data_IF_353987946378
#
_entry.id   IF_353987946378
#
_cell.length_a   1.000
_cell.length_b   1.000
_cell.length_c   1.000
_cell.angle_alpha   90.00
_cell.angle_beta   90.00
_cell.angle_gamma   90.00
#
_symmetry.space_group_name_H-M   'P 1'
#
loop_
_entity.id
_entity.type
_entity.pdbx_description
1 polymer ?
#
# COMPACT_ATOMS: atom_id res chain seq x y z
N UNK A 1 18.19 21.63 12.30
CA UNK A 1 17.60 20.64 12.33
C UNK A 1 16.34 20.55 10.94
N UNK A 2 16.82 19.63 10.24
CA UNK A 2 15.71 19.85 8.78
C UNK A 2 14.46 19.06 9.14
N UNK A 3 13.41 20.13 9.10
CA UNK A 3 12.44 20.12 9.70
C UNK A 3 11.37 18.79 8.95
N UNK A 4 12.17 18.52 7.92
CA UNK A 4 12.06 17.00 6.72
C UNK A 4 12.32 16.34 7.53
N UNK A 5 11.84 14.86 7.67
CA UNK A 5 12.80 13.95 7.79
C UNK A 5 13.33 13.25 6.29
N UNK A 6 14.45 12.71 6.54
CA UNK A 6 14.68 12.28 4.69
C UNK A 6 14.47 10.98 4.59
N UNK A 7 13.65 10.85 3.77
CA UNK A 7 13.03 9.75 3.29
C UNK A 7 13.71 9.40 1.87
N UNK A 8 13.68 8.44 2.03
CA UNK A 8 14.63 7.17 0.54
C UNK A 8 13.49 6.67 0.24
N UNK A 9 13.11 6.31 -1.09
CA UNK A 9 12.09 5.40 -1.67
C UNK A 9 12.82 4.59 -2.78
N UNK A 10 12.35 3.34 -2.53
CA UNK A 10 13.19 2.54 -3.55
C UNK A 10 11.90 1.73 -4.37
N UNK A 11 11.77 2.30 -5.41
CA UNK A 11 10.72 1.65 -6.68
C UNK A 11 10.63 0.57 -6.50
N UNK A 12 9.47 -0.28 -6.82
CA UNK A 12 8.82 -1.62 -7.00
C UNK A 12 9.56 -1.39 -8.44
N UNK A 13 10.22 -2.14 -9.06
CA UNK A 13 10.27 -2.78 -10.61
C UNK A 13 8.86 -4.21 -10.66
N UNK A 14 7.56 -4.03 -11.00
CA UNK A 14 6.65 -4.97 -11.35
C UNK A 14 7.27 -5.40 -12.92
N UNK A 15 7.06 -6.62 -13.01
CA UNK A 15 7.39 -7.54 -14.38
C UNK A 15 5.89 -6.95 -15.25
N UNK A 16 4.96 -6.72 -14.59
CA UNK A 16 3.40 -6.68 -15.13
C UNK A 16 3.11 -5.37 -15.22
N UNK A 17 2.95 -3.95 -16.19
CA UNK A 17 2.50 -3.11 -15.84
C UNK A 17 1.06 -2.88 -15.97
N UNK A 18 0.80 -1.60 -14.93
CA UNK A 18 -0.73 -1.33 -14.60
C UNK A 18 -0.90 -0.68 -16.46
N UNK A 19 -2.69 -1.69 -16.58
CA UNK A 19 -3.15 -1.17 -18.25
C UNK A 19 -3.27 0.37 -18.15
N UNK A 20 -2.42 0.73 -18.81
CA UNK A 20 -2.66 2.47 -19.30
C UNK A 20 -4.18 2.46 -19.99
N UNK A 21 -4.57 3.97 -19.24
CA UNK A 21 -6.06 4.21 -19.43
C UNK A 21 -6.03 4.95 -20.79
N UNK A 22 -5.27 5.62 -21.43
CA UNK A 22 -4.81 6.18 -22.69
C UNK A 22 -5.28 5.19 -23.51
N UNK A 23 -4.60 3.37 -23.49
CA UNK A 23 -5.55 2.43 -24.82
C UNK A 23 -7.00 2.18 -24.82
N UNK A 24 -7.42 2.57 -23.33
CA UNK A 24 -9.31 2.41 -23.42
C UNK A 24 -9.68 3.91 -23.92
N UNK A 25 -8.92 4.58 -23.69
CA UNK A 25 -10.04 6.19 -23.77
C UNK A 25 -9.52 6.07 -25.59
N UNK A 26 -8.52 5.99 -26.45
CA UNK A 26 -8.27 5.55 -27.59
C UNK A 26 -9.16 5.11 -28.63
N UNK A 27 -8.94 3.70 -27.61
CA UNK A 27 -9.95 2.40 -28.27
C UNK A 27 -11.24 3.05 -28.26
N UNK A 28 -11.95 3.68 -27.43
CA UNK A 28 -13.63 4.20 -27.56
C UNK A 28 -13.31 5.17 -28.45
N UNK A 29 -12.79 6.06 -28.53
CA UNK A 29 -12.38 7.21 -29.46
C UNK A 29 -12.80 6.87 -30.60
N UNK A 30 -11.90 5.98 -31.21
CA UNK A 30 -11.46 5.07 -32.29
C UNK A 30 -12.88 4.68 -32.73
N UNK A 31 -13.21 3.78 -31.92
CA UNK A 31 -14.79 3.11 -32.46
C UNK A 31 -15.96 4.12 -32.64
N UNK A 32 -16.10 4.80 -31.66
CA UNK A 32 -16.90 6.14 -31.63
C UNK A 32 -17.12 7.04 -32.87
N UNK A 33 -16.06 7.03 -33.30
CA UNK A 33 -15.57 7.60 -34.64
C UNK A 33 -15.70 6.83 -35.43
N UNK A 34 -15.18 5.44 -35.83
CA UNK A 34 -15.67 4.72 -36.62
C UNK A 34 -17.03 4.28 -36.83
N UNK A 35 -17.94 4.20 -35.98
CA UNK A 35 -19.33 4.53 -35.95
C UNK A 35 -19.78 5.77 -36.21
N UNK A 36 -19.97 6.61 -35.69
CA UNK A 36 -20.03 8.15 -36.63
C UNK A 36 -19.95 8.10 -37.93
N UNK A 37 -18.78 7.90 -38.26
CA UNK A 37 -18.60 8.06 -40.10
C UNK A 37 -18.76 6.97 -40.82
N UNK A 38 -19.13 6.17 -40.48
CA UNK A 38 -20.45 4.88 -40.94
C UNK A 38 -21.41 5.16 -40.98
N UNK A 39 -22.29 5.98 -40.15
CA UNK A 39 -23.58 6.69 -39.92
C UNK A 39 -23.57 7.70 -40.71
N UNK A 40 -22.76 8.55 -41.77
CA UNK A 40 -22.43 9.35 -42.61
C UNK A 40 -23.46 8.42 -43.91
N UNK A 41 -23.09 7.11 -43.73
CA UNK A 41 -23.80 6.61 -44.92
C UNK A 41 -24.99 6.38 -45.14
N UNK A 42 -26.06 6.95 -44.39
CA UNK A 42 -27.44 6.94 -44.23
C UNK A 42 -27.74 8.32 -44.46
N UNK A 43 -26.68 9.27 -44.62
CA UNK A 43 -27.30 10.90 -44.98
C UNK A 43 -27.16 10.64 -46.66
N UNK A 44 -28.24 11.80 -47.31
CA UNK A 44 -28.25 12.19 -48.80
C UNK A 44 -26.85 12.66 -49.42
N UNK A 45 -25.85 11.94 -49.42
CA UNK A 45 -24.74 12.61 -49.78
C UNK A 45 -24.03 12.01 -50.99
N UNK A 46 -23.33 12.33 -52.08
CA UNK A 46 -22.87 12.24 -53.59
C UNK A 46 -22.17 10.66 -52.83
N UNK A 47 -22.55 10.10 -54.09
CA UNK A 47 -22.28 7.98 -53.90
C UNK A 47 -21.53 8.12 -53.57
N UNK A 48 -20.31 8.15 -54.34
CA UNK A 48 -18.71 8.15 -53.56
C UNK A 48 -18.60 8.53 -52.94
N UNK A 49 -18.64 9.61 -51.91
CA UNK A 49 -18.67 9.75 -50.68
C UNK A 49 -18.58 9.53 -49.34
N UNK A 50 -20.21 8.80 -49.66
CA UNK A 50 -20.28 7.69 -48.83
C UNK A 50 -19.43 6.37 -48.54
N UNK A 51 -19.45 5.96 -50.08
CA UNK A 51 -18.62 4.68 -49.72
C UNK A 51 -16.86 4.98 -49.07
N UNK A 52 -16.38 6.33 -49.52
CA UNK A 52 -15.19 7.01 -48.69
C UNK A 52 -15.66 6.59 -47.28
N UNK A 53 -16.78 7.50 -46.65
CA UNK A 53 -16.93 7.30 -45.29
C UNK A 53 -16.87 5.96 -44.75
N UNK A 54 -17.75 5.28 -45.55
CA UNK A 54 -17.72 4.04 -44.62
C UNK A 54 -16.53 3.06 -44.67
N UNK A 55 -16.00 2.94 -45.62
CA UNK A 55 -14.62 2.72 -45.51
C UNK A 55 -13.88 2.71 -44.53
N UNK A 56 -13.66 4.11 -44.01
CA UNK A 56 -12.46 4.81 -43.49
C UNK A 56 -13.19 4.47 -41.84
N UNK A 57 -14.99 4.73 -42.02
CA UNK A 57 -15.53 3.92 -40.33
C UNK A 57 -15.14 2.53 -40.07
N UNK A 58 -15.58 1.70 -41.11
CA UNK A 58 -15.03 0.22 -40.86
C UNK A 58 -13.73 0.39 -40.12
N UNK A 59 -12.44 0.86 -41.20
CA UNK A 59 -11.16 0.46 -40.49
C UNK A 59 -10.91 0.98 -39.10
N UNK A 60 -11.84 2.36 -38.89
CA UNK A 60 -11.22 2.98 -37.75
C UNK A 60 -11.65 2.05 -36.42
N UNK A 61 -13.21 1.75 -36.49
CA UNK A 61 -13.80 0.94 -35.66
C UNK A 61 -13.36 -0.23 -35.48
N UNK A 62 -12.59 -1.08 -36.56
CA UNK A 62 -11.35 -2.11 -36.25
C UNK A 62 -10.39 -1.79 -35.12
N UNK A 63 -9.79 -0.85 -35.50
CA UNK A 63 -8.43 -0.29 -34.67
C UNK A 63 -9.20 -0.09 -33.35
N UNK A 64 -10.26 0.62 -33.10
CA UNK A 64 -10.93 0.62 -31.59
C UNK A 64 -10.95 -0.19 -31.31
N UNK A 65 -11.92 -1.63 -31.30
CA UNK A 65 -12.03 -2.50 -31.06
C UNK A 65 -10.42 -4.08 -30.88
N UNK A 66 -9.32 -3.52 -31.71
CA UNK A 66 -8.16 -3.76 -31.01
C UNK A 66 -7.91 -3.61 -30.47
N UNK A 67 -7.73 -2.26 -29.69
CA UNK A 67 -7.23 -1.47 -28.58
C UNK A 67 -8.38 -2.06 -27.71
N UNK A 68 -9.14 -1.73 -28.06
CA UNK A 68 -10.16 -2.49 -26.72
C UNK A 68 -9.95 -4.00 -26.47
N UNK A 69 -9.50 -4.81 -27.16
CA UNK A 69 -9.15 -6.29 -26.92
C UNK A 69 -7.68 -6.18 -26.04
N UNK A 70 -6.77 -5.21 -26.72
CA UNK A 70 -5.52 -5.07 -26.41
C UNK A 70 -5.55 -4.82 -24.76
N UNK A 71 -6.51 -3.62 -24.65
CA UNK A 71 -6.65 -3.40 -23.35
C UNK A 71 -7.30 -4.36 -21.97
N UNK A 72 -8.22 -4.68 -22.12
CA UNK A 72 -8.82 -6.16 -21.57
C UNK A 72 -8.01 -7.01 -21.52
N UNK A 73 -6.99 -7.75 -22.19
CA UNK A 73 -5.76 -8.92 -21.92
C UNK A 73 -4.99 -8.18 -21.06
N UNK A 74 -4.56 -6.71 -21.27
CA UNK A 74 -4.27 -6.32 -20.31
C UNK A 74 -4.53 -6.70 -19.08
N UNK A 75 -5.56 -6.24 -18.82
CA UNK A 75 -6.47 -6.00 -17.51
C UNK A 75 -6.54 -7.42 -17.25
N UNK A 76 -6.82 -8.01 -17.39
CA UNK A 76 -6.67 -9.74 -17.57
C UNK A 76 -5.47 -10.53 -16.95
N UNK A 77 -4.29 -10.16 -17.38
CA UNK A 77 -3.07 -9.85 -17.27
C UNK A 77 -2.71 -9.09 -15.73
N UNK A 78 -2.83 -8.55 -15.55
CA UNK A 78 -2.09 -7.58 -14.46
C UNK A 78 -3.50 -8.30 -13.07
N UNK A 79 -5.01 -8.61 -13.27
CA UNK A 79 -5.68 -9.12 -12.22
C UNK A 79 -5.17 -10.25 -11.90
N UNK A 80 -4.40 -10.94 -12.57
CA UNK A 80 -4.05 -12.50 -12.71
C UNK A 80 -2.61 -12.18 -11.83
N UNK A 81 -1.78 -11.48 -12.07
CA UNK A 81 -0.28 -11.00 -11.63
C UNK A 81 -0.23 -10.89 -10.36
N UNK A 82 0.43 -11.89 -9.63
CA UNK A 82 0.66 -11.49 -7.84
C UNK A 82 2.29 -11.49 -7.75
N UNK A 83 2.53 -9.40 -7.53
CA UNK A 83 4.09 -9.66 -7.27
C UNK A 83 4.53 -10.02 -5.91
N UNK A 84 5.85 -10.62 -6.64
CA UNK A 84 6.58 -11.35 -5.38
C UNK A 84 7.69 -10.59 -4.38
N UNK A 85 7.93 -10.51 -3.15
CA UNK A 85 9.36 -10.32 -2.62
C UNK A 85 10.69 -10.77 -3.17
N UNK A 86 11.58 -9.27 -3.21
CA UNK A 86 12.94 -9.61 -4.10
C UNK A 86 13.79 -9.66 -2.82
N UNK A 87 14.62 -10.57 -2.62
CA UNK A 87 15.83 -10.63 -1.47
C UNK A 87 16.78 -9.82 -1.96
N UNK A 88 16.67 -9.19 -3.20
CA UNK A 88 18.26 -8.69 -3.27
C UNK A 88 17.38 -7.09 -3.17
N UNK A 89 16.22 -6.54 -3.25
CA UNK A 89 15.88 -5.01 -2.85
C UNK A 89 16.63 -4.94 -1.01
N UNK A 90 17.07 -5.52 -0.30
CA UNK A 90 17.34 -5.44 1.14
C UNK A 90 16.35 -6.32 2.23
N UNK A 91 16.94 -5.40 3.04
CA UNK A 91 16.10 -5.90 4.75
C UNK A 91 14.55 -6.27 4.84
N UNK A 92 13.70 -5.53 4.00
CA UNK A 92 12.44 -5.47 4.33
C UNK A 92 11.84 -6.47 3.38
N UNK A 93 12.46 -6.81 1.86
CA UNK A 93 11.72 -7.88 1.49
C UNK A 93 12.22 -9.09 2.07
N UNK A 94 13.26 -9.49 2.48
CA UNK A 94 13.87 -10.40 2.58
C UNK A 94 12.93 -10.95 3.95
N UNK A 95 13.11 -10.19 5.40
CA UNK A 95 11.90 -10.39 6.20
C UNK A 95 10.57 -10.57 5.65
N UNK A 96 9.92 -10.04 4.73
CA UNK A 96 8.13 -10.10 4.34
C UNK A 96 8.47 -11.41 4.04
N UNK A 97 9.59 -11.75 2.81
CA UNK A 97 9.46 -13.62 2.57
C UNK A 97 9.27 -14.34 3.72
N UNK A 98 10.68 -14.01 4.98
CA UNK A 98 10.74 -14.97 5.99
C UNK A 98 9.57 -14.86 6.64
N UNK A 99 8.73 -14.07 6.90
CA UNK A 99 7.41 -13.54 7.85
C UNK A 99 6.19 -14.60 7.12
N UNK A 100 6.57 -14.98 5.51
CA UNK A 100 5.70 -16.09 4.76
C UNK A 100 6.01 -17.25 5.15
N UNK A 101 6.96 -17.68 5.08
CA UNK A 101 7.71 -19.11 5.20
C UNK A 101 7.22 -19.18 6.54
N UNK A 102 7.76 -18.33 7.99
CA UNK A 102 6.97 -18.69 9.33
C UNK A 102 5.77 -18.96 9.25
N UNK A 103 4.22 -18.74 8.58
CA UNK A 103 3.19 -18.77 8.53
C UNK A 103 2.78 -20.12 7.66
N UNK A 104 3.57 -20.43 6.74
CA UNK A 104 3.58 -21.43 6.13
C UNK A 104 4.22 -23.05 6.67
N UNK A 105 5.36 -22.78 7.15
CA UNK A 105 6.05 -23.88 7.92
C UNK A 105 6.75 -23.74 9.20
N UNK A 106 6.57 -22.51 10.01
CA UNK A 106 7.16 -22.21 11.20
C UNK A 106 8.42 -22.28 11.73
N UNK A 107 9.28 -21.64 10.13
CA UNK A 107 10.48 -21.43 9.66
C UNK A 107 10.37 -19.83 10.63
N UNK A 108 11.57 -19.75 11.46
CA UNK A 108 11.46 -18.55 12.54
C UNK A 108 12.73 -17.85 11.47
N UNK A 109 11.88 -16.44 11.42
CA UNK A 109 12.62 -15.33 10.92
C UNK A 109 14.39 -15.12 11.12
N UNK A 110 14.87 -15.47 10.06
CA UNK A 110 16.69 -15.18 11.07
C UNK A 110 17.05 -13.98 10.70
N UNK A 111 16.59 -12.72 10.04
CA UNK A 111 16.98 -11.70 10.33
C UNK A 111 15.59 -10.89 11.14
N UNK A 112 15.06 -11.03 11.81
CA UNK A 112 14.40 -10.36 12.98
C UNK A 112 14.99 -10.50 14.15
N UNK A 113 14.97 -9.42 15.72
CA UNK A 113 15.31 -9.77 16.72
C UNK A 113 14.63 -10.91 17.68
N UNK A 114 15.34 -10.93 18.95
CA UNK A 114 15.24 -12.49 19.31
C UNK A 114 13.54 -11.74 20.05
N UNK A 115 13.39 -10.63 20.00
CA UNK A 115 11.69 -10.10 20.63
C UNK A 115 11.18 -10.00 19.70
N UNK A 116 11.11 -10.01 18.35
CA UNK A 116 10.13 -10.11 17.67
C UNK A 116 9.78 -11.68 16.98
N UNK A 117 11.04 -12.53 16.79
CA UNK A 117 11.08 -13.75 17.01
C UNK A 117 10.34 -14.50 18.25
N UNK A 118 10.42 -13.89 19.27
CA UNK A 118 9.62 -14.76 20.54
C UNK A 118 8.05 -14.30 20.31
N UNK A 119 7.75 -13.00 19.83
CA UNK A 119 6.24 -12.71 20.04
C UNK A 119 5.68 -13.32 18.93
N UNK A 120 6.21 -13.73 17.20
CA UNK A 120 5.84 -14.24 16.69
C UNK A 120 5.50 -15.77 16.95
N UNK A 121 6.54 -16.91 17.67
CA UNK A 121 6.35 -18.29 18.50
C UNK A 121 5.15 -17.91 19.60
N UNK A 122 4.60 -16.77 20.90
CA UNK A 122 4.17 -16.45 21.85
C UNK A 122 2.56 -16.50 21.16
N UNK A 123 2.50 -15.66 19.38
CA UNK A 123 1.20 -15.73 18.86
C UNK A 123 0.75 -17.55 18.30
N UNK A 124 1.62 -17.93 18.09
CA UNK A 124 1.61 -19.05 17.18
C UNK A 124 1.25 -20.39 18.19
N UNK A 125 2.04 -20.25 19.59
CA UNK A 125 1.98 -20.90 20.37
C UNK A 125 0.43 -20.71 21.08
N UNK A 126 -0.11 -19.89 21.60
CA UNK A 126 -1.26 -19.51 21.84
C UNK A 126 -2.44 -19.76 20.92
N UNK A 127 -2.47 -19.80 19.69
CA UNK A 127 -3.17 -20.12 18.85
C UNK A 127 -3.10 -21.30 18.70
N UNK A 128 -2.36 -22.18 18.67
CA UNK A 128 -2.25 -23.74 18.93
C UNK A 128 -2.78 -24.46 20.27
N UNK A 129 -3.19 -23.96 21.51
CA UNK A 129 -3.66 -24.14 22.51
C UNK A 129 -4.97 -23.90 22.58
N UNK A 130 -5.39 -22.88 21.24
CA UNK A 130 -7.27 -22.86 21.08
C UNK A 130 -7.42 -23.77 20.02
N UNK A 131 -6.59 -24.43 19.66
CA UNK A 131 -6.58 -25.62 18.37
C UNK A 131 -7.18 -24.74 16.98
N UNK A 132 -6.43 -23.16 16.94
CA UNK A 132 -6.68 -22.39 15.72
C UNK A 132 -5.53 -22.13 15.09
N UNK A 133 -5.52 -22.58 13.60
CA UNK A 133 -4.41 -22.34 12.59
C UNK A 133 -4.56 -21.22 11.95
N UNK A 134 -3.63 -20.50 12.12
CA UNK A 134 -3.90 -19.21 11.01
C UNK A 134 -3.06 -19.32 9.99
N UNK A 135 -3.72 -19.00 8.60
CA UNK A 135 -3.00 -18.80 7.41
C UNK A 135 -2.94 -17.83 7.35
N UNK A 136 -1.26 -16.43 7.13
CA UNK A 136 -1.18 -15.75 6.76
C UNK A 136 -0.27 -15.75 5.55
N UNK A 137 -0.24 -14.52 4.78
CA UNK A 137 0.08 -14.61 3.08
C UNK A 137 0.24 -13.06 3.08
N UNK A 138 1.32 -12.55 2.59
CA UNK A 138 1.44 -11.04 2.57
C UNK A 138 2.48 -10.91 0.76
N UNK A 139 1.77 -9.86 0.35
CA UNK A 139 2.34 -9.80 -0.75
C UNK A 139 2.41 -8.58 -1.34
N UNK A 140 3.59 -7.50 -1.96
CA UNK A 140 3.15 -6.63 -2.43
C UNK A 140 2.36 -6.00 -2.97
N UNK A 141 1.54 -4.95 -2.91
CA UNK A 141 0.11 -4.26 -3.11
C UNK A 141 0.72 -3.98 -4.81
N UNK A 142 -0.66 -4.43 -5.51
CA UNK A 142 -0.67 -4.29 -7.38
C UNK A 142 -0.64 -2.66 -7.41
N UNK A 143 -0.88 -2.04 -6.69
CA UNK A 143 -1.02 -0.60 -6.92
C UNK A 143 0.20 0.11 -7.27
N UNK A 144 0.03 1.48 -7.98
CA UNK A 144 1.31 2.39 -8.20
C UNK A 144 1.95 2.87 -7.07
N UNK A 145 2.36 2.00 -6.08
CA UNK A 145 2.61 2.38 -4.79
C UNK A 145 4.40 2.23 -4.86
N UNK A 146 4.92 3.72 -4.31
CA UNK A 146 6.27 3.90 -4.72
C UNK A 146 7.42 2.78 -4.13
N UNK A 147 7.06 2.09 -4.41
CA UNK A 147 7.82 1.07 -3.65
C UNK A 147 8.30 0.91 -2.08
N UNK A 148 9.11 0.99 -1.14
CA UNK A 148 9.68 0.39 -0.05
C UNK A 148 9.69 2.46 0.16
N UNK A 149 9.05 2.72 1.26
CA UNK A 149 9.88 4.09 2.14
C UNK A 149 10.55 3.94 3.27
N UNK A 150 11.79 4.53 3.36
CA UNK A 150 12.38 4.44 4.46
C UNK A 150 12.66 5.55 5.35
N UNK A 151 12.47 5.94 6.78
CA UNK A 151 12.79 7.25 7.01
C UNK A 151 13.91 6.81 8.46
N UNK A 152 15.04 7.32 7.80
CA UNK A 152 15.98 6.87 8.91
C UNK A 152 16.31 8.21 9.73
N UNK A 153 16.17 7.54 10.81
CA UNK A 153 16.78 8.54 11.98
C UNK A 153 18.18 7.86 12.50
N UNK A 154 19.42 8.58 12.57
CA UNK A 154 20.38 8.48 12.80
C UNK A 154 20.91 9.09 14.05
N UNK A 155 21.48 8.08 14.98
CA UNK A 155 21.58 8.36 16.10
C UNK A 155 23.56 8.09 16.34
N UNK A 156 24.10 8.59 17.34
CA UNK A 156 25.17 8.46 17.64
C UNK A 156 25.64 6.61 17.49
N UNK A 157 24.82 5.69 17.94
CA UNK A 157 24.95 4.66 18.63
C UNK A 157 24.35 3.47 17.69
N UNK A 158 23.09 3.79 16.65
CA UNK A 158 22.66 3.28 15.69
C UNK A 158 21.63 3.88 14.91
N UNK A 159 21.82 3.66 13.32
CA UNK A 159 20.62 4.47 12.91
C UNK A 159 19.03 3.63 12.44
N UNK A 160 18.09 3.99 13.22
CA UNK A 160 16.91 3.57 13.01
C UNK A 160 16.22 3.75 11.71
N UNK A 161 15.59 2.87 11.10
CA UNK A 161 15.12 2.37 10.00
C UNK A 161 14.00 2.51 9.94
N UNK A 162 12.77 2.87 9.68
CA UNK A 162 11.32 2.84 9.76
C UNK A 162 11.06 3.00 8.04
N UNK A 163 10.88 1.34 7.70
CA UNK A 163 10.69 1.21 6.22
C UNK A 163 8.93 0.43 5.98
N UNK A 164 8.56 1.14 4.93
CA UNK A 164 7.11 0.75 5.00
C UNK A 164 6.95 0.76 3.79
N UNK A 165 6.04 -0.39 3.53
CA UNK A 165 5.05 -0.31 1.91
C UNK A 165 4.09 -0.97 2.24
N UNK A 166 3.13 -0.59 1.20
CA UNK A 166 1.43 -1.26 0.83
C UNK A 166 1.79 -2.82 0.61
N UNK A 167 1.14 -3.28 0.88
CA UNK A 167 1.05 -4.85 1.09
C UNK A 167 -0.83 -5.42 0.90
N UNK A 168 -1.09 -6.08 0.04
CA UNK A 168 -1.99 -7.15 -0.14
C UNK A 168 -2.00 -7.99 0.78
N UNK A 169 -2.66 -8.25 2.60
CA UNK A 169 -2.75 -9.47 3.53
C UNK A 169 -3.78 -9.82 3.16
N UNK A 170 -3.18 -11.39 3.49
CA UNK A 170 -4.15 -12.64 3.05
C UNK A 170 -4.48 -13.26 4.89
N UNK A 171 -5.22 -12.84 5.60
CA UNK A 171 -5.38 -13.92 6.63
C UNK A 171 -6.36 -14.72 6.68
N UNK A 172 -6.68 -15.79 7.26
CA UNK A 172 -7.61 -16.90 7.81
C UNK A 172 -7.25 -17.69 8.79
N UNK A 173 -8.35 -17.94 9.95
CA UNK A 173 -8.49 -18.39 11.04
C UNK A 173 -9.36 -20.18 10.63
N UNK A 174 -8.49 -21.01 10.93
CA UNK A 174 -8.94 -22.24 10.60
C UNK A 174 -9.20 -22.59 11.89
N UNK A 175 -10.26 -24.23 12.22
CA UNK A 175 -10.56 -24.37 13.76
C UNK A 175 -11.08 -25.92 13.11
N UNK A 176 -10.63 -27.01 13.75
CA UNK A 176 -10.88 -28.19 13.00
C UNK A 176 -11.38 -28.38 11.63
N UNK A 177 -10.48 -27.71 10.42
CA UNK A 177 -10.12 -27.96 9.26
C UNK A 177 -11.32 -26.93 8.53
N UNK A 178 -12.35 -25.98 9.85
CA UNK A 178 -13.42 -25.20 8.78
C UNK A 178 -12.75 -23.73 9.30
N UNK A 179 -13.26 -22.38 8.30
CA UNK A 179 -12.62 -21.26 8.05
C UNK A 179 -13.38 -20.59 8.95
N UNK A 180 -13.31 -20.27 10.55
CA UNK A 180 -14.06 -19.43 10.95
C UNK A 180 -14.11 -17.74 10.52
N UNK A 181 -12.48 -17.41 10.01
CA UNK A 181 -12.36 -16.11 9.72
C UNK A 181 -11.36 -15.89 8.29
N UNK A 182 -12.34 -15.21 7.56
CA UNK A 182 -11.03 -14.98 6.58
C UNK A 182 -11.47 -13.23 6.05
N UNK A 183 -10.51 -12.55 5.49
CA UNK A 183 -10.22 -11.15 5.39
C UNK A 183 -9.05 -10.87 4.57
N UNK A 184 -8.92 -10.41 3.54
CA UNK A 184 -7.90 -9.84 2.30
C UNK A 184 -7.87 -8.27 2.02
N UNK A 185 -6.94 -7.75 2.81
CA UNK A 185 -6.94 -6.40 2.79
C UNK A 185 -5.75 -5.93 2.03
N UNK A 186 -5.94 -4.53 1.93
CA UNK A 186 -5.05 -4.03 1.63
C UNK A 186 -4.37 -3.21 2.92
N UNK A 187 -2.94 -3.20 3.58
CA UNK A 187 -2.51 -2.74 4.37
C UNK A 187 -0.98 -2.17 4.50
N UNK A 188 -1.10 -0.93 4.90
CA UNK A 188 0.42 -0.73 4.73
C UNK A 188 1.09 -1.89 5.91
N UNK A 189 2.62 -2.27 5.83
CA UNK A 189 3.48 -2.83 6.59
C UNK A 189 4.48 -2.44 6.72
N UNK A 190 4.61 -1.98 8.26
CA UNK A 190 5.71 -1.25 8.68
C UNK A 190 6.92 -1.83 9.37
N UNK A 191 8.08 -1.59 9.06
CA UNK A 191 9.26 -2.20 9.70
C UNK A 191 10.22 -1.34 10.86
N UNK A 192 10.78 -1.21 11.64
CA UNK A 192 11.72 -0.97 12.08
C UNK A 192 13.03 -2.04 11.89
N UNK A 193 13.96 -1.61 11.45
CA UNK A 193 15.03 -2.22 10.89
C UNK A 193 16.18 -1.17 11.80
N UNK A 194 16.86 -1.32 12.59
CA UNK A 194 17.78 -0.95 13.09
C UNK A 194 19.08 -1.62 12.64
N UNK A 195 20.51 -0.43 12.41
CA UNK A 195 21.36 -0.80 12.12
C UNK A 195 22.86 -0.51 13.18
N UNK A 196 23.62 -0.93 13.25
CA UNK A 196 24.79 -0.51 13.77
C UNK A 196 25.22 0.89 13.32
N UNK A 197 25.99 1.46 13.83
CA UNK A 197 26.37 2.79 13.71
C UNK A 197 27.39 3.08 12.43
N UNK A 198 28.14 1.45 12.61
CA UNK A 198 29.25 1.34 11.50
C UNK A 198 29.22 -0.62 11.77
N UNK A 199 28.33 -0.92 10.13
CA UNK A 199 28.50 -2.50 9.94
C UNK A 199 29.48 -2.75 9.53
N UNK A 200 30.78 -2.14 9.35
CA UNK A 200 32.17 -2.81 8.84
C UNK A 200 33.17 -2.86 9.90
N UNK A 201 32.69 -1.69 11.07
CA UNK A 201 33.65 -2.08 12.95
C UNK A 201 32.71 -3.16 13.55
N UNK A 202 31.72 -3.95 13.56
CA UNK A 202 31.57 -4.17 14.50
C UNK A 202 32.13 -5.58 15.14
N UNK A 203 33.05 -6.32 14.15
CA UNK A 203 33.86 -7.14 14.89
C UNK A 203 35.03 -6.55 15.89
N UNK A 204 35.00 -5.25 15.43
CA UNK A 204 36.43 -4.29 16.16
C UNK A 204 35.54 -3.67 17.49
N UNK A 205 34.05 -3.58 17.72
CA UNK A 205 33.34 -2.83 18.44
C UNK A 205 34.45 -3.33 19.92
N UNK A 206 34.74 -2.56 21.14
CA UNK A 206 34.70 -3.14 22.36
C UNK A 206 33.56 -2.76 22.77
N UNK A 207 33.08 -4.14 23.29
CA UNK A 207 31.93 -4.07 24.27
C UNK A 207 32.46 -5.00 25.58
N UNK A 208 31.84 -4.41 26.59
CA UNK A 208 32.23 -5.30 27.94
C UNK A 208 31.52 -6.74 28.44
N UNK A 209 32.28 -7.55 28.57
CA UNK A 209 31.67 -8.96 28.69
C UNK A 209 30.82 -8.79 29.38
N UNK A 210 29.14 -9.22 29.56
CA UNK A 210 28.06 -9.65 30.32
C UNK A 210 28.53 -10.65 31.62
N UNK A 211 29.39 -11.53 31.29
CA UNK A 211 29.81 -12.33 32.82
C UNK A 211 30.69 -11.61 33.34
N UNK A 212 32.05 -11.00 32.96
CA UNK A 212 33.38 -10.79 34.28
C UNK A 212 33.46 -9.37 34.02
N UNK A 213 32.89 -8.47 33.06
CA UNK A 213 33.49 -6.54 32.63
C UNK A 213 33.96 -6.53 32.42
N UNK A 214 35.14 -7.60 31.74
CA UNK A 214 36.31 -7.28 30.98
C UNK A 214 36.00 -6.82 29.52
N UNK A 215 36.68 -5.82 29.47
CA UNK A 215 36.64 -5.23 28.12
C UNK A 215 37.01 -6.06 26.87
N UNK A 216 35.98 -6.06 25.87
CA UNK A 216 36.70 -7.47 24.44
C UNK A 216 35.63 -7.33 23.20
N UNK A 217 36.36 -7.42 22.28
CA UNK A 217 36.23 -7.31 20.94
C UNK A 217 34.91 -7.90 20.62
N UNK A 218 34.18 -7.89 20.01
CA UNK A 218 32.43 -8.60 19.57
C UNK A 218 32.91 -10.23 18.46
N UNK A 219 33.81 -9.83 17.85
CA UNK A 219 34.73 -11.14 17.20
C UNK A 219 35.08 -11.88 18.47
N UNK A 220 35.39 -11.45 19.26
CA UNK A 220 36.20 -12.59 20.44
C UNK A 220 35.04 -13.51 21.23
N UNK A 221 34.22 -12.49 21.50
CA UNK A 221 33.00 -13.31 22.55
C UNK A 221 32.23 -14.52 21.88
N UNK A 222 32.26 -14.08 20.69
CA UNK A 222 31.50 -15.85 20.47
C UNK A 222 32.83 -16.97 20.20
N UNK A 223 33.91 -16.55 20.06
CA UNK A 223 35.43 -17.45 20.63
C UNK A 223 35.14 -17.86 21.79
N UNK A 224 35.22 -17.51 23.04
CA UNK A 224 35.18 -16.85 24.33
C UNK A 224 36.10 -16.10 24.90
N UNK A 225 35.65 -14.87 25.76
CA UNK A 225 35.90 -13.85 26.10
C UNK A 225 37.62 -14.08 26.73
N UNK A 226 38.02 -13.10 26.57
CA UNK A 226 40.13 -13.65 27.37
C UNK A 226 40.21 -13.76 28.65
N UNK A 227 39.24 -12.95 29.61
CA UNK A 227 39.57 -13.37 30.94
C UNK A 227 38.58 -14.65 30.83
N UNK A 228 37.31 -14.52 30.66
CA UNK A 228 36.61 -15.79 32.31
C UNK A 228 36.25 -17.30 30.95
N UNK A 229 36.53 -16.84 29.59
CA UNK A 229 36.65 -17.51 28.87
C UNK A 229 35.17 -17.90 28.38
N UNK A 230 34.13 -17.10 28.65
CA UNK A 230 32.93 -17.35 28.12
C UNK A 230 32.50 -16.98 26.82
N UNK A 231 31.60 -18.39 26.08
CA UNK A 231 31.51 -17.86 24.89
C UNK A 231 29.69 -17.52 24.85
N UNK A 232 29.37 -16.37 24.26
CA UNK A 232 28.38 -16.01 23.90
C UNK A 232 27.80 -16.20 22.48
N UNK A 233 26.73 -16.95 22.16
CA UNK A 233 26.02 -17.31 21.03
C UNK A 233 25.58 -15.58 20.98
N UNK A 234 26.05 -14.66 19.64
CA UNK A 234 25.45 -13.47 19.39
C UNK A 234 24.91 -13.89 18.08
N UNK A 235 23.67 -14.16 18.35
CA UNK A 235 22.78 -14.20 17.06
C UNK A 235 21.63 -12.77 16.85
N UNK A 236 22.29 -11.72 17.68
CA UNK A 236 21.37 -10.79 17.43
C UNK A 236 22.29 -9.66 16.94
N UNK A 237 23.13 -9.82 16.00
CA UNK A 237 24.31 -9.10 15.25
C UNK A 237 23.04 -7.90 14.57
N UNK A 238 22.73 -6.42 14.64
CA UNK A 238 22.77 -5.68 13.81
C UNK A 238 23.59 -5.77 12.49
N UNK A 239 22.83 -5.55 11.32
CA UNK A 239 21.22 -5.33 11.14
C UNK A 239 20.06 -6.30 11.47
N UNK A 240 18.98 -5.73 12.10
CA UNK A 240 17.41 -6.54 12.60
C UNK A 240 16.50 -5.98 12.34
N UNK A 241 15.24 -6.64 11.99
CA UNK A 241 14.04 -6.28 12.14
C UNK A 241 13.62 -6.39 13.74
N UNK A 242 13.38 -4.73 14.65
CA UNK A 242 12.79 -5.32 15.84
C UNK A 242 11.77 -5.04 16.00
N UNK A 243 10.97 -4.53 15.13
CA UNK A 243 9.58 -4.29 15.10
C UNK A 243 8.57 -4.38 14.17
N UNK A 244 7.66 -4.78 14.04
CA UNK A 244 6.47 -5.39 12.74
C UNK A 244 5.21 -4.84 13.13
N UNK A 245 4.34 -4.33 12.53
CA UNK A 245 3.14 -3.66 12.14
C UNK A 245 2.15 -3.60 10.97
N UNK A 246 0.86 -3.72 11.10
CA UNK A 246 0.16 -3.12 9.91
C UNK A 246 -0.94 -2.30 10.63
N UNK A 247 -0.55 -1.01 9.38
CA UNK A 247 -1.83 -0.37 9.37
C UNK A 247 -2.88 -0.50 7.97
N UNK A 248 -4.36 -0.53 8.20
CA UNK A 248 -5.33 -1.14 7.21
C UNK A 248 -5.35 0.50 6.47
N UNK A 249 -4.88 0.61 5.61
CA UNK A 249 -5.24 2.03 5.05
C UNK A 249 -6.25 1.82 4.05
N UNK A 250 -6.85 3.04 4.18
CA UNK A 250 -8.19 3.27 3.35
C UNK A 250 -7.76 3.24 1.93
N UNK A 251 -7.87 2.41 1.06
CA UNK A 251 -7.00 2.43 0.38
C UNK A 251 -7.38 3.45 -0.90
N UNK A 252 -6.50 3.54 -1.51
CA UNK A 252 -6.41 5.05 -2.70
C UNK A 252 -7.67 4.45 -3.92
N UNK A 253 -7.79 3.20 -4.20
CA UNK A 253 -8.26 2.68 -4.98
C UNK A 253 -10.01 2.70 -4.52
N UNK A 254 -9.96 2.12 -3.12
CA UNK A 254 -11.60 2.17 -2.77
C UNK A 254 -11.78 3.46 -2.26
N UNK A 255 -11.29 4.28 -1.73
CA UNK A 255 -11.93 5.71 -1.90
C UNK A 255 -11.74 6.47 -3.70
N UNK A 256 -10.92 6.23 -4.55
CA UNK A 256 -11.32 6.72 -5.35
C UNK A 256 -12.80 5.96 -6.11
N UNK A 257 -12.97 5.04 -5.99
CA UNK A 257 -14.43 4.06 -6.14
C UNK A 257 -15.59 4.67 -5.52
N UNK A 258 -15.47 5.08 -4.12
CA UNK A 258 -16.15 5.66 -3.47
C UNK A 258 -16.56 7.42 -3.99
N UNK A 259 -15.59 7.70 -4.04
CA UNK A 259 -16.15 8.96 -5.10
C UNK A 259 -16.17 8.95 -6.62
N UNK A 260 -15.70 8.26 -7.20
CA UNK A 260 -16.49 8.06 -8.36
C UNK A 260 -18.39 7.66 -8.62
N UNK A 261 -18.51 6.44 -7.44
CA UNK A 261 -19.73 6.59 -6.98
C UNK A 261 -20.30 7.61 -6.68
N UNK A 262 -19.85 8.57 -5.41
CA UNK A 262 -20.89 10.07 -4.85
C UNK A 262 -20.91 10.29 -6.32
N UNK A 263 -19.82 11.07 -7.29
CA UNK A 263 -20.32 12.01 -8.36
C UNK A 263 -21.40 11.58 -8.82
N UNK A 264 -20.88 10.36 -9.44
CA UNK A 264 -22.42 9.97 -10.45
C UNK A 264 -23.43 9.80 -9.84
N UNK A 265 -23.59 9.66 -8.50
CA UNK A 265 -25.06 9.80 -8.33
C UNK A 265 -25.44 11.08 -7.57
N UNK A 266 -24.51 12.11 -7.34
CA UNK A 266 -24.57 13.20 -7.31
C UNK A 266 -25.30 14.22 -8.72
N UNK A 267 -24.67 13.76 -9.80
CA UNK A 267 -25.12 13.95 -11.54
C UNK A 267 -26.11 13.34 -11.62
N UNK A 268 -26.22 12.50 -11.57
CA UNK A 268 -27.39 11.68 -11.83
C UNK A 268 -28.66 12.04 -10.85
N UNK A 269 -28.52 12.46 -9.79
CA UNK A 269 -29.55 13.02 -9.13
C UNK A 269 -30.20 14.39 -9.41
N UNK A 270 -29.05 15.44 -9.60
CA UNK A 270 -29.55 16.81 -9.94
C UNK A 270 -30.10 16.39 -11.63
N UNK A 271 -29.48 15.73 -12.55
CA UNK A 271 -30.28 15.74 -13.91
C UNK A 271 -31.71 14.68 -13.54
N UNK A 272 -31.75 13.84 -12.73
CA UNK A 272 -33.61 13.16 -12.62
C UNK A 272 -34.55 14.81 -11.88
N UNK A 273 -33.74 15.53 -11.24
CA UNK A 273 -34.52 16.45 -10.21
C UNK A 273 -34.93 17.80 -11.89
N UNK A 274 -33.70 17.98 -12.20
CA UNK A 274 -33.88 18.79 -13.36
C UNK A 274 -34.64 18.78 -14.79
N UNK A 275 -34.78 17.31 -15.11
CA UNK A 275 -34.98 16.55 -16.50
C UNK A 275 -36.81 17.03 -16.05
N UNK A 276 -37.76 16.84 -15.49
CA UNK A 276 -39.16 17.17 -15.32
C UNK A 276 -39.78 18.62 -15.93
N UNK A 277 -38.44 19.38 -15.40
CA UNK A 277 -38.85 20.97 -15.63
C UNK A 277 -38.67 21.36 -17.23
N UNK A 278 -37.68 20.57 -17.68
CA UNK A 278 -37.18 20.76 -18.99
C UNK A 278 -38.22 20.23 -19.94
N UNK A 279 -38.94 19.12 -19.30
CA UNK A 279 -39.94 18.42 -20.29
C UNK A 279 -41.60 19.29 -19.96
N UNK A 280 -41.54 19.92 -18.83
CA UNK A 280 -42.67 21.09 -18.92
C UNK A 280 -42.32 22.36 -19.60
N UNK A 281 -41.33 22.79 -20.58
CA UNK A 281 -41.06 24.13 -21.06
C UNK A 281 -41.00 23.60 -22.47
N UNK A 282 -42.24 24.15 -22.97
CA UNK A 282 -42.64 23.32 -24.60
C UNK A 282 -41.91 24.57 -25.05
N UNK A 283 -41.21 26.11 -24.66
CA UNK A 283 -40.33 26.87 -25.45
C UNK A 283 -38.65 26.36 -26.10
N UNK A 284 -38.81 25.66 -25.40
CA UNK A 284 -37.31 24.81 -25.87
C UNK A 284 -37.05 23.55 -26.65
N UNK A 285 -36.28 23.74 -28.14
CA UNK A 285 -36.51 22.38 -28.22
C UNK A 285 -35.38 21.42 -28.13
N UNK A 286 -35.98 20.57 -27.34
CA UNK A 286 -35.73 18.96 -26.53
C UNK A 286 -34.45 18.69 -26.73
N UNK A 287 -33.77 18.55 -27.61
CA UNK A 287 -32.11 18.39 -27.59
C UNK A 287 -31.36 19.43 -26.93
N UNK A 288 -31.80 20.94 -26.93
CA UNK A 288 -31.34 21.68 -26.54
C UNK A 288 -31.21 21.92 -25.12
N UNK A 289 -32.12 21.56 -24.55
CA UNK A 289 -32.93 21.60 -23.26
C UNK A 289 -31.98 20.16 -22.42
N UNK A 290 -32.11 18.93 -22.99
CA UNK A 290 -31.23 17.98 -22.76
C UNK A 290 -29.67 18.07 -22.12
N UNK A 291 -29.16 18.45 -23.13
CA UNK A 291 -27.95 19.25 -23.38
C UNK A 291 -27.57 20.59 -22.08
N UNK A 292 -28.56 21.39 -22.02
CA UNK A 292 -28.06 22.38 -21.06
C UNK A 292 -28.30 21.70 -19.55
N UNK A 293 -29.23 20.27 -19.99
CA UNK A 293 -29.24 20.00 -18.46
C UNK A 293 -28.17 19.50 -17.63
N UNK A 294 -28.13 18.31 -19.19
CA UNK A 294 -26.45 17.55 -19.30
C UNK A 294 -25.51 18.27 -18.16
N UNK A 295 -24.90 19.86 -19.24
CA UNK A 295 -24.32 20.96 -18.86
C UNK A 295 -24.09 21.13 -17.19
N UNK A 296 -25.73 21.58 -16.72
CA UNK A 296 -25.89 22.06 -15.35
C UNK A 296 -25.47 20.50 -14.57
N UNK A 297 -25.97 19.58 -14.43
CA UNK A 297 -25.96 18.49 -13.82
C UNK A 297 -24.61 18.41 -13.70
N UNK A 298 -23.52 18.06 -14.85
CA UNK A 298 -22.10 18.26 -14.39
C UNK A 298 -21.50 19.25 -13.21
N UNK A 299 -21.88 20.30 -14.09
CA UNK A 299 -20.91 21.30 -13.27
C UNK A 299 -21.57 20.98 -11.30
N UNK A 300 -22.77 21.33 -11.36
CA UNK A 300 -23.33 21.41 -10.28
C UNK A 300 -23.30 20.28 -9.31
N UNK A 301 -23.58 18.97 -10.24
CA UNK A 301 -23.52 18.06 -9.41
C UNK A 301 -22.14 16.96 -9.25
N UNK A 302 -20.84 17.35 -10.10
CA UNK A 302 -19.70 17.58 -9.86
C UNK A 302 -19.05 17.74 -8.63
N UNK A 303 -19.02 19.41 -8.58
CA UNK A 303 -18.99 20.16 -7.32
C UNK A 303 -19.38 19.69 -6.05
N UNK A 304 -20.82 19.25 -6.01
CA UNK A 304 -21.48 18.72 -4.62
C UNK A 304 -20.74 17.79 -4.74
N UNK A 305 -20.92 16.78 -5.44
CA UNK A 305 -20.51 15.59 -5.34
C UNK A 305 -18.74 15.04 -4.63
N UNK A 306 -17.81 15.78 -4.74
CA UNK A 306 -16.85 16.18 -4.63
C UNK A 306 -16.70 16.75 -3.22
N UNK A 307 -17.55 17.69 -2.95
CA UNK A 307 -17.41 18.33 -0.97
C UNK A 307 -17.69 17.17 -0.22
N UNK A 308 -18.95 16.57 -0.96
CA UNK A 308 -19.47 15.09 -0.20
C UNK A 308 -18.27 14.43 -0.21
N UNK A 309 -17.50 13.86 -1.06
CA UNK A 309 -16.99 13.09 -0.87
C UNK A 309 -15.73 13.06 0.35
N UNK A 310 -15.27 14.74 0.15
CA UNK A 310 -14.28 15.22 1.15
C UNK A 310 -14.94 14.81 2.56
N UNK A 311 -16.09 15.38 2.85
CA UNK A 311 -17.03 15.06 3.93
C UNK A 311 -16.72 13.63 4.61
N UNK A 312 -17.07 12.67 3.79
CA UNK A 312 -17.19 11.14 3.91
C UNK A 312 -15.83 10.71 3.79
N UNK A 313 -14.29 11.14 3.49
CA UNK A 313 -13.21 10.34 3.64
C UNK A 313 -12.56 10.81 5.02
N UNK A 314 -13.15 12.73 5.11
CA UNK A 314 -12.99 12.38 6.56
C UNK A 314 -13.18 12.13 7.88
N UNK A 315 -14.66 11.85 7.61
CA UNK A 315 -15.13 11.07 8.48
C UNK A 315 -14.87 10.06 8.95
N UNK A 316 -14.62 8.96 7.72
CA UNK A 316 -14.20 7.39 7.67
C UNK A 316 -12.74 7.49 8.16
N UNK A 317 -11.59 8.64 8.22
CA UNK A 317 -10.35 8.48 8.80
C UNK A 317 -10.86 8.48 10.50
N UNK A 318 -11.53 9.31 10.49
CA UNK A 318 -11.87 9.48 12.20
C UNK A 318 -12.79 8.05 12.67
N UNK A 319 -13.53 7.08 11.92
CA UNK A 319 -14.46 6.46 11.86
C UNK A 319 -13.05 4.84 11.87
N UNK A 320 -12.14 4.64 10.73
CA UNK A 320 -11.26 3.85 10.63
C UNK A 320 -10.42 3.63 10.90
N UNK A 321 -9.90 4.66 11.81
CA UNK A 321 -8.37 5.27 12.87
C UNK A 321 -8.58 4.24 14.19
N UNK A 322 -9.99 3.66 14.56
CA UNK A 322 -10.29 3.02 15.40
C UNK A 322 -9.13 1.58 16.38
N UNK A 323 -8.12 1.53 15.76
CA UNK A 323 -7.46 -0.29 16.15
C UNK A 323 -6.40 0.82 17.46
N UNK A 324 -6.44 1.71 17.74
CA UNK A 324 -5.97 2.78 18.70
C UNK A 324 -6.34 4.43 18.88
N UNK A 325 -7.44 4.55 19.17
CA UNK A 325 -7.83 6.23 19.65
C UNK A 325 -6.20 6.60 20.52
N UNK A 326 -5.26 7.00 19.57
CA UNK A 326 -4.22 7.70 20.40
C UNK A 326 -4.46 9.06 19.63
N UNK A 327 -4.61 9.91 21.00
CA UNK A 327 -5.03 11.68 20.22
C UNK A 327 -3.28 11.83 19.86
N UNK A 328 -3.12 12.49 18.83
CA UNK A 328 -2.28 12.81 17.83
C UNK A 328 -1.04 13.55 18.64
N UNK A 329 -1.71 14.69 19.07
CA UNK A 329 -1.02 15.90 20.43
C UNK A 329 -0.81 14.96 21.52
N UNK A 330 -1.82 13.88 22.33
CA UNK A 330 -0.94 12.75 23.35
C UNK A 330 0.17 11.73 23.27
N UNK A 331 -0.21 11.36 21.77
CA UNK A 331 1.39 10.22 21.36
C UNK A 331 2.95 11.00 21.31
N UNK A 332 2.26 12.40 20.72
CA UNK A 332 3.47 13.33 20.53
C UNK A 332 4.12 13.55 21.92
N UNK A 333 3.56 14.57 22.56
CA UNK A 333 3.58 14.71 24.03
C UNK A 333 4.41 13.33 24.98
N UNK A 334 3.58 12.47 24.72
CA UNK A 334 4.46 11.21 25.97
C UNK A 334 5.37 10.91 25.40
N UNK A 335 5.50 11.06 23.83
CA UNK A 335 6.79 10.31 23.03
C UNK A 335 8.04 11.32 23.57
N UNK A 336 8.09 12.58 23.99
CA UNK A 336 8.87 13.60 24.01
C UNK A 336 8.70 13.39 25.67
N UNK A 337 7.45 13.05 26.38
CA UNK A 337 8.02 12.87 27.68
C UNK A 337 9.03 11.93 28.16
N UNK A 338 8.48 10.72 27.46
CA UNK A 338 8.90 9.69 27.70
C UNK A 338 10.52 9.62 27.48
N UNK A 339 10.95 10.29 26.81
CA UNK A 339 12.24 10.46 25.78
C UNK A 339 13.14 10.96 26.67
N UNK A 340 12.29 12.53 27.21
CA UNK A 340 13.24 13.01 28.46
C UNK A 340 13.09 12.53 29.68
N UNK A 341 12.21 12.00 30.03
CA UNK A 341 12.73 11.27 31.54
C UNK A 341 13.58 10.03 31.24
N UNK A 342 13.31 9.09 30.14
CA UNK A 342 14.20 8.07 30.37
C UNK A 342 16.05 8.32 30.08
N UNK A 343 15.58 10.09 29.16
CA UNK A 343 17.06 10.26 29.21
C UNK A 343 17.69 10.93 30.31
N UNK A 344 17.41 11.08 31.01
CA UNK A 344 17.97 11.27 32.74
C UNK A 344 18.85 9.94 32.90
N UNK A 345 18.15 8.87 32.83
CA UNK A 345 18.78 7.52 33.76
C UNK A 345 19.96 7.24 32.40
N UNK A 346 19.30 6.73 31.10
CA UNK A 346 20.08 6.53 30.11
C UNK A 346 20.55 7.87 28.91
N UNK A 347 21.83 8.30 28.92
CA UNK A 347 21.82 9.46 27.85
C UNK A 347 21.23 8.72 26.20
N UNK A 348 21.31 7.62 26.14
CA UNK A 348 21.56 7.20 24.76
C UNK A 348 20.58 6.47 24.28
N UNK A 349 19.69 6.51 25.25
CA UNK A 349 17.61 5.95 25.26
C UNK A 349 16.94 6.70 23.60
N UNK A 350 16.79 5.56 23.15
CA UNK A 350 15.80 6.52 21.80
C UNK A 350 14.73 5.62 22.03
N UNK A 351 13.76 6.12 21.98
CA UNK A 351 11.98 5.72 21.60
C UNK A 351 11.72 5.33 20.63
N UNK A 352 12.58 5.48 19.60
CA UNK A 352 11.76 4.38 18.43
C UNK A 352 12.58 3.21 18.12
N UNK A 353 13.51 2.75 19.54
CA UNK A 353 14.07 1.42 19.19
C UNK A 353 12.90 0.22 20.07
N UNK A 354 12.22 1.28 20.88
CA UNK A 354 10.76 0.28 21.94
C UNK A 354 9.75 1.04 21.52
N UNK A 355 9.25 1.71 20.04
CA UNK A 355 8.38 1.97 19.35
C UNK A 355 7.35 0.69 18.59
N UNK A 356 6.18 0.14 19.49
CA UNK A 356 5.82 -1.01 18.99
C UNK A 356 4.13 -1.07 20.17
#
# INVERSE_FOLDING_TARGET
MSIIPNISTQPRKHTISEPKTDNLIRGIIFAALGLFLASVATCDILSILRWIFLSIGIISFIIGSYKLTQYRNSCIQYKNYTPQWDKSMGIFDQFAKELNDWYADNTPPSICDQDTSYFLKLQNDRLKDKNIHMIQYISPSKSDAIGTHTISNKTKWYTANRSFESVDKHLAFQKNGETIYKHNTEETMYETIIHSPNESELEHLLITCPNCGASCYVSELTGGCRYCNTQFQITDLFPRVTNLFFVKMASTATNSSVMHKIIGTCIGGIFIIMFPFILADHSIALPFGLLFDYAISVLIGGMCGILLTFYVLIASLFANGGRKRIPLFRSLAAKGTIKRTLSQYDRYFSFEKFEG
#
